data_IF_647922109163
#
_entry.id   IF_647922109163
#
_cell.length_a   1.000
_cell.length_b   1.000
_cell.length_c   1.000
_cell.angle_alpha   90.00
_cell.angle_beta   90.00
_cell.angle_gamma   90.00
#
_symmetry.space_group_name_H-M   'P 1'
#
loop_
_entity.id
_entity.type
_entity.pdbx_description
1 polymer ?
#
# COMPACT_ATOMS: atom_id res chain seq x y z
N UNK A 1 -42.35 43.48 -18.17
CA UNK A 1 -40.40 42.91 -17.57
C UNK A 1 -40.51 41.99 -17.37
N UNK A 2 -40.48 40.88 -17.97
CA UNK A 2 -40.32 39.43 -17.64
C UNK A 2 -38.97 39.27 -17.10
N UNK A 3 -38.56 38.51 -16.05
CA UNK A 3 -37.31 38.28 -15.70
C UNK A 3 -37.41 36.78 -15.59
N UNK A 4 -36.65 36.33 -16.74
CA UNK A 4 -35.90 35.05 -16.83
C UNK A 4 -34.92 34.49 -15.86
N UNK A 5 -35.47 33.80 -14.77
CA UNK A 5 -34.25 33.10 -14.16
C UNK A 5 -33.83 31.90 -14.76
N UNK A 6 -32.22 32.03 -15.02
CA UNK A 6 -31.15 30.95 -15.52
C UNK A 6 -31.39 30.11 -14.20
N UNK A 7 -31.44 28.99 -14.67
CA UNK A 7 -31.63 27.89 -13.48
C UNK A 7 -29.68 27.17 -14.16
N UNK A 8 -29.12 27.88 -13.89
CA UNK A 8 -27.57 26.69 -13.79
C UNK A 8 -27.44 25.54 -13.20
N UNK A 9 -27.27 24.18 -13.73
CA UNK A 9 -27.22 23.17 -13.18
C UNK A 9 -25.59 22.33 -13.22
N UNK A 10 -25.25 22.76 -11.89
CA UNK A 10 -24.12 21.88 -11.55
C UNK A 10 -24.04 20.53 -11.62
N UNK A 11 -23.19 20.44 -12.95
CA UNK A 11 -22.75 18.85 -13.31
C UNK A 11 -21.44 18.34 -12.65
N UNK A 12 -21.75 17.84 -11.04
CA UNK A 12 -20.43 17.57 -10.16
C UNK A 12 -19.75 16.08 -11.44
N UNK A 13 -18.95 16.24 -11.77
CA UNK A 13 -17.73 15.29 -12.26
C UNK A 13 -17.43 14.60 -10.77
N UNK A 14 -18.43 13.28 -10.75
CA UNK A 14 -17.58 12.37 -10.26
C UNK A 14 -16.57 11.85 -10.62
N UNK A 15 -15.21 11.65 -10.00
CA UNK A 15 -14.13 11.28 -10.19
C UNK A 15 -13.97 9.94 -9.69
N UNK A 16 -13.35 8.78 -10.97
CA UNK A 16 -13.28 7.53 -10.40
C UNK A 16 -12.57 7.23 -9.17
N UNK A 17 -12.95 6.98 -8.36
CA UNK A 17 -12.29 6.29 -6.74
C UNK A 17 -11.78 5.39 -7.12
N UNK A 18 -10.10 5.23 -7.25
CA UNK A 18 -9.35 3.99 -7.64
C UNK A 18 -8.91 3.24 -6.43
N UNK A 19 -9.73 2.01 -6.42
CA UNK A 19 -9.89 0.98 -5.14
C UNK A 19 -8.03 0.70 -5.26
N UNK A 20 -8.38 -0.12 -3.76
CA UNK A 20 -6.51 -0.68 -3.38
C UNK A 20 -6.09 -1.60 -3.26
N UNK A 21 -7.04 -2.55 -3.98
CA UNK A 21 -6.40 -4.09 -4.36
C UNK A 21 -6.25 -3.97 -6.03
N UNK A 22 -4.97 -5.46 -5.99
CA UNK A 22 -4.16 -4.99 -7.25
C UNK A 22 -4.90 -6.57 -7.60
N UNK A 23 -4.63 -6.78 -8.76
CA UNK A 23 -4.49 -7.58 -9.45
C UNK A 23 -3.34 -8.05 -10.71
N UNK A 24 -2.95 -9.31 -10.64
CA UNK A 24 -1.84 -9.26 -11.60
C UNK A 24 -0.53 -8.34 -11.58
N UNK A 25 -0.32 -7.48 -11.06
CA UNK A 25 0.69 -6.11 -11.04
C UNK A 25 1.09 -5.81 -10.21
N UNK A 26 2.57 -5.27 -10.02
CA UNK A 26 2.98 -4.26 -9.06
C UNK A 26 2.61 -3.17 -9.28
N UNK A 27 1.10 -2.74 -8.70
CA UNK A 27 0.76 -1.23 -8.15
C UNK A 27 1.14 -1.33 -6.86
N UNK A 28 1.86 -0.13 -6.50
CA UNK A 28 1.92 0.85 -5.08
C UNK A 28 0.85 1.22 -5.21
N UNK A 29 -0.29 1.43 -5.51
CA UNK A 29 -1.81 2.11 -4.93
C UNK A 29 -2.87 1.25 -6.05
N UNK A 30 -3.39 -0.28 -5.38
CA UNK A 30 -4.95 -0.54 -5.86
C UNK A 30 -4.69 -1.69 -6.95
N UNK A 31 -5.74 -2.30 -7.03
CA UNK A 31 -6.18 -3.01 -7.97
C UNK A 31 -5.68 -3.25 -9.28
N UNK A 32 -4.33 -3.18 -9.89
CA UNK A 32 -3.72 -3.96 -11.00
C UNK A 32 -4.59 -4.48 -11.81
N UNK A 33 -5.67 -4.63 -12.32
CA UNK A 33 -5.83 -5.46 -13.29
C UNK A 33 -5.16 -5.15 -15.09
N UNK A 34 -3.70 -5.18 -14.39
CA UNK A 34 -3.31 -5.05 -15.81
C UNK A 34 -3.00 -5.91 -17.15
N UNK A 35 -3.96 -7.17 -16.85
CA UNK A 35 -4.32 -7.95 -18.02
C UNK A 35 -5.72 -8.53 -18.11
N UNK A 36 -6.83 -8.12 -17.59
CA UNK A 36 -7.63 -8.29 -18.19
C UNK A 36 -9.08 -7.16 -17.87
N UNK A 37 -9.34 -6.52 -18.82
CA UNK A 37 -10.59 -5.97 -18.79
C UNK A 37 -11.79 -6.92 -18.43
N UNK A 38 -11.87 -8.41 -18.35
CA UNK A 38 -12.25 -9.56 -17.70
C UNK A 38 -13.11 -9.30 -16.78
N UNK A 39 -12.74 -8.93 -15.78
CA UNK A 39 -13.08 -8.32 -14.08
C UNK A 39 -13.38 -7.23 -14.24
N UNK A 40 -14.64 -6.77 -13.97
CA UNK A 40 -14.88 -5.12 -13.58
C UNK A 40 -14.52 -4.93 -11.96
N UNK A 41 -15.28 -4.39 -11.33
CA UNK A 41 -14.91 -3.67 -9.92
C UNK A 41 -16.39 -3.05 -9.90
N UNK A 42 -17.70 -4.02 -9.81
CA UNK A 42 -18.80 -3.70 -9.78
C UNK A 42 -19.30 -2.45 -8.45
N UNK A 43 -19.15 -3.08 -7.03
CA UNK A 43 -19.32 -2.43 -5.88
C UNK A 43 -18.07 -1.92 -4.99
N UNK A 44 -17.61 -0.96 -4.57
CA UNK A 44 -16.74 -1.11 -3.58
C UNK A 44 -17.47 -0.42 -1.62
N UNK A 45 -17.46 -1.04 -1.17
CA UNK A 45 -18.12 -0.59 0.59
C UNK A 45 -16.52 -0.09 0.98
N UNK A 46 -16.15 0.86 1.64
CA UNK A 46 -15.32 1.07 2.47
C UNK A 46 -15.15 1.39 3.99
N UNK A 47 -15.24 0.82 5.26
CA UNK A 47 -15.12 0.93 6.55
C UNK A 47 -13.76 1.66 6.70
N UNK A 48 -13.47 2.89 7.60
CA UNK A 48 -12.80 3.25 8.37
C UNK A 48 -12.50 3.33 9.80
N UNK A 49 -12.03 3.02 10.87
CA UNK A 49 -11.71 3.42 11.77
C UNK A 49 -10.40 3.72 12.45
N UNK A 50 -10.77 3.52 13.28
CA UNK A 50 -9.31 4.50 14.04
C UNK A 50 -8.48 2.86 14.34
N UNK A 51 -8.62 1.80 14.24
CA UNK A 51 -8.71 0.60 14.94
C UNK A 51 -8.35 -0.44 13.99
N UNK A 52 -9.22 -0.14 12.73
CA UNK A 52 -9.66 -1.16 11.72
C UNK A 52 -9.95 -0.37 10.40
N UNK A 53 -9.46 -0.98 9.22
CA UNK A 53 -10.45 -0.55 7.97
C UNK A 53 -10.94 -2.09 7.25
N UNK A 54 -11.79 -2.10 6.82
CA UNK A 54 -12.61 -3.07 6.05
C UNK A 54 -13.08 -2.76 5.00
N UNK A 55 -13.03 -3.84 3.45
CA UNK A 55 -13.53 -3.17 2.12
C UNK A 55 -13.99 -4.67 1.71
N UNK A 56 -15.67 -4.18 1.11
CA UNK A 56 -16.10 -4.86 0.54
C UNK A 56 -16.52 -4.85 -0.96
N UNK A 57 -16.39 -5.43 -2.11
CA UNK A 57 -16.45 -5.86 -3.32
C UNK A 57 -16.81 -6.42 -4.04
N UNK A 58 -17.76 -6.15 -5.08
CA UNK A 58 -18.86 -6.96 -5.60
C UNK A 58 -17.59 -6.68 -7.23
N UNK A 59 -17.14 -7.78 -7.56
CA UNK A 59 -16.49 -7.94 -8.97
C UNK A 59 -17.10 -8.97 -9.99
N UNK A 60 -17.20 -8.78 -11.16
CA UNK A 60 -17.99 -9.11 -11.86
C UNK A 60 -17.07 -9.70 -12.94
N UNK A 61 -17.12 -10.65 -13.39
CA UNK A 61 -16.46 -11.51 -15.23
C UNK A 61 -17.58 -11.21 -15.70
N UNK A 62 -16.88 -9.93 -16.63
CA UNK A 62 -17.79 -9.66 -18.01
C UNK A 62 -17.43 -10.61 -19.37
N UNK A 63 -16.85 -11.68 -19.21
CA UNK A 63 -16.68 -12.64 -19.91
C UNK A 63 -17.37 -14.32 -19.92
N UNK A 64 -17.51 -14.50 -21.42
CA UNK A 64 -18.21 -15.85 -21.65
C UNK A 64 -17.23 -17.12 -20.82
N UNK A 65 -15.89 -16.80 -20.59
CA UNK A 65 -15.18 -17.65 -19.93
C UNK A 65 -14.94 -17.71 -18.39
N UNK A 66 -14.20 -18.65 -17.84
CA UNK A 66 -13.96 -18.46 -16.50
C UNK A 66 -12.68 -17.74 -16.45
N UNK A 67 -12.13 -16.77 -15.28
CA UNK A 67 -10.70 -16.09 -15.43
C UNK A 67 -10.27 -16.69 -14.25
N UNK A 68 -8.85 -16.89 -13.94
CA UNK A 68 -8.26 -17.44 -12.70
C UNK A 68 -7.07 -16.17 -12.92
N UNK A 69 -6.80 -15.35 -11.89
CA UNK A 69 -5.55 -14.31 -11.65
C UNK A 69 -5.30 -14.45 -10.10
N UNK A 70 -4.08 -13.56 -9.75
CA UNK A 70 -3.97 -13.17 -8.49
C UNK A 70 -4.35 -11.74 -8.24
N UNK A 71 -4.77 -11.72 -6.96
CA UNK A 71 -5.76 -11.03 -6.04
C UNK A 71 -4.62 -10.42 -4.85
N UNK A 72 -3.79 -9.22 -4.87
CA UNK A 72 -2.80 -8.51 -4.73
C UNK A 72 -3.14 -7.39 -3.75
N UNK A 73 -2.96 -7.62 -2.45
CA UNK A 73 -3.38 -6.28 -1.62
C UNK A 73 -2.11 -5.88 -0.93
N UNK A 74 -1.28 -4.87 -1.61
CA UNK A 74 -0.30 -4.33 -1.11
C UNK A 74 -0.39 -3.52 -0.22
N UNK A 75 0.48 -3.23 0.72
CA UNK A 75 0.10 -2.08 1.99
C UNK A 75 1.33 -0.78 1.85
N UNK A 76 0.85 0.05 1.62
CA UNK A 76 1.74 1.29 1.15
C UNK A 76 3.61 1.16 1.47
N UNK A 77 4.28 1.73 0.62
CA UNK A 77 5.38 1.47 0.99
C UNK A 77 6.15 1.98 2.30
N UNK A 78 6.43 1.47 3.36
CA UNK A 78 7.15 1.78 4.35
C UNK A 78 8.41 1.85 4.41
N UNK A 79 9.36 2.71 4.60
CA UNK A 79 10.70 3.42 4.46
C UNK A 79 11.00 2.94 5.70
N UNK A 80 12.15 2.29 5.60
CA UNK A 80 13.25 1.41 6.49
C UNK A 80 13.52 2.63 7.54
N UNK A 81 14.00 3.62 7.62
CA UNK A 81 14.05 4.84 8.23
C UNK A 81 12.66 5.74 8.92
N UNK A 82 11.60 5.54 8.39
CA UNK A 82 9.91 5.77 9.01
C UNK A 82 9.74 5.13 10.74
N UNK A 83 10.44 3.75 10.47
CA UNK A 83 10.13 3.53 11.86
C UNK A 83 10.83 4.17 13.34
N UNK A 84 11.99 4.68 12.45
CA UNK A 84 12.55 5.39 13.62
C UNK A 84 12.39 7.01 13.99
N UNK A 85 12.25 7.47 12.65
CA UNK A 85 11.30 9.13 12.93
C UNK A 85 10.23 9.19 12.77
N UNK A 86 9.05 8.12 12.71
CA UNK A 86 7.63 7.89 12.82
C UNK A 86 7.41 7.28 13.86
N UNK A 87 6.58 7.47 15.24
CA UNK A 87 6.88 5.79 15.79
C UNK A 87 5.42 5.55 15.08
N UNK A 88 5.78 4.75 14.15
CA UNK A 88 5.09 3.66 13.36
C UNK A 88 4.64 2.57 14.04
N UNK A 89 3.50 2.68 14.69
CA UNK A 89 2.68 1.80 15.34
C UNK A 89 2.56 0.15 14.95
N UNK A 90 4.11 -0.25 14.40
CA UNK A 90 4.32 -1.60 14.18
C UNK A 90 4.01 -2.69 15.47
N UNK A 91 3.72 -3.83 14.74
CA UNK A 91 4.21 -5.14 16.10
C UNK A 91 4.97 -5.05 16.39
N UNK A 92 5.32 -5.21 17.75
CA UNK A 92 6.44 -5.77 18.89
C UNK A 92 7.94 -6.07 18.67
N UNK A 93 7.08 -7.63 17.78
CA UNK A 93 7.47 -8.39 17.38
C UNK A 93 8.13 -8.09 15.58
N UNK A 94 9.34 -7.49 15.22
CA UNK A 94 9.45 -7.06 14.13
C UNK A 94 9.79 -7.90 12.90
N UNK A 95 10.10 -9.52 13.38
CA UNK A 95 9.99 -10.61 12.80
C UNK A 95 8.98 -11.23 11.86
N UNK A 96 7.63 -10.45 12.41
CA UNK A 96 6.22 -10.70 11.76
C UNK A 96 6.18 -10.35 10.39
N UNK A 97 5.75 -11.65 9.83
CA UNK A 97 5.47 -10.95 8.19
C UNK A 97 3.95 -10.81 8.16
N UNK A 98 2.80 -10.77 9.30
CA UNK A 98 1.61 -10.24 8.87
C UNK A 98 1.71 -9.05 10.19
N UNK A 99 1.65 -7.68 9.18
CA UNK A 99 2.21 -6.45 10.41
C UNK A 99 0.96 -5.95 10.69
N UNK A 100 -0.08 -6.42 9.79
CA UNK A 100 -1.53 -5.51 10.23
C UNK A 100 -2.83 -6.77 10.53
N UNK A 101 -2.55 -8.02 11.08
CA UNK A 101 -3.54 -8.81 11.15
C UNK A 101 -4.61 -9.13 10.20
N UNK A 102 -3.69 -9.09 8.79
CA UNK A 102 -4.52 -9.26 7.40
C UNK A 102 -5.51 -10.40 7.73
N UNK A 103 -6.82 -10.63 6.94
CA UNK A 103 -7.96 -11.42 6.66
C UNK A 103 -8.51 -11.17 5.56
N UNK A 104 -8.85 -12.21 4.74
CA UNK A 104 -10.07 -12.07 3.09
C UNK A 104 -10.78 -13.60 3.80
N UNK A 105 -11.80 -12.77 2.79
CA UNK A 105 -13.27 -13.96 2.81
C UNK A 105 -13.37 -13.49 1.08
N UNK A 106 -13.99 -15.13 0.52
CA UNK A 106 -14.34 -14.98 -1.19
C UNK A 106 -15.53 -15.63 -0.61
N UNK A 107 -16.84 -14.96 -1.28
CA UNK A 107 -17.98 -15.36 -1.07
C UNK A 107 -18.54 -15.87 0.87
N UNK A 108 -17.60 -14.81 1.65
CA UNK A 108 -17.97 -15.16 3.22
C UNK A 108 -17.02 -16.19 3.80
N UNK A 109 -16.11 -16.89 3.10
CA UNK A 109 -15.36 -18.16 3.20
C UNK A 109 -14.00 -17.70 3.25
N UNK A 110 -13.16 -17.89 4.67
CA UNK A 110 -12.00 -17.67 4.28
C UNK A 110 -10.84 -18.03 3.58
N UNK A 111 -10.08 -17.26 3.27
CA UNK A 111 -8.83 -17.30 2.31
C UNK A 111 -7.86 -17.79 2.86
N UNK A 112 -7.12 -18.86 2.21
CA UNK A 112 -5.35 -19.03 2.65
C UNK A 112 -4.66 -17.84 1.80
N UNK A 113 -4.23 -16.52 2.41
CA UNK A 113 -3.60 -15.48 2.31
C UNK A 113 -2.10 -15.66 2.39
N UNK A 114 -1.24 -15.80 1.06
CA UNK A 114 0.23 -15.49 1.03
C UNK A 114 0.92 -14.22 1.34
N UNK A 115 1.99 -14.11 2.33
CA UNK A 115 2.61 -13.03 2.80
C UNK A 115 3.39 -13.25 2.32
N UNK A 116 4.00 -11.50 1.07
CA UNK A 116 5.74 -11.60 0.96
C UNK A 116 5.89 -10.07 0.53
N UNK A 117 7.17 -10.00 0.99
CA UNK A 117 8.03 -8.57 0.97
C UNK A 117 9.06 -8.36 -0.34
N UNK A 118 8.92 -7.00 -0.43
CA UNK A 118 9.81 -6.64 -1.66
C UNK A 118 9.68 -5.09 -1.37
N UNK A 119 11.39 -4.60 -1.82
CA UNK A 119 12.32 -3.58 -1.38
C UNK A 119 11.96 -2.82 -2.64
N UNK A 120 11.41 -1.63 -2.57
CA UNK A 120 11.71 -0.77 -3.12
C UNK A 120 12.30 0.80 -3.29
N UNK A 121 12.66 1.01 -4.15
CA UNK A 121 13.47 2.57 -3.27
C UNK A 121 12.25 3.55 -4.24
N UNK A 122 11.97 3.98 -3.73
CA UNK A 122 10.55 5.05 -4.38
C UNK A 122 10.77 6.01 -4.98
N UNK A 123 10.16 6.86 -5.64
CA UNK A 123 10.23 8.05 -6.58
C UNK A 123 10.69 9.16 -6.13
N UNK A 124 11.31 9.99 -6.06
CA UNK A 124 11.90 11.42 -5.48
C UNK A 124 10.30 12.51 -5.60
N UNK A 125 9.99 12.45 -4.41
CA UNK A 125 9.30 13.80 -4.63
C UNK A 125 9.30 14.94 -5.96
N UNK A 126 8.45 15.38 -6.84
CA UNK A 126 8.86 16.18 -7.91
C UNK A 126 7.63 17.36 -7.46
N UNK A 127 8.12 18.37 -7.40
CA UNK A 127 7.19 19.89 -7.48
C UNK A 127 6.04 19.45 -8.30
N UNK A 128 6.28 19.53 -9.54
CA UNK A 128 5.56 19.56 -11.01
C UNK A 128 4.59 18.41 -11.02
N UNK A 129 4.91 17.23 -10.73
CA UNK A 129 4.31 16.21 -10.68
C UNK A 129 3.18 16.41 -10.12
N UNK A 130 1.50 15.87 -10.70
CA UNK A 130 0.12 15.77 -10.22
C UNK A 130 0.38 15.14 -8.83
N UNK A 131 -0.19 15.32 -7.66
CA UNK A 131 -0.62 15.24 -6.14
C UNK A 131 -1.08 13.49 -6.64
N UNK A 132 -1.97 13.10 -7.67
CA UNK A 132 -2.24 11.78 -8.15
C UNK A 132 -1.30 10.53 -8.29
N UNK A 133 -0.25 11.77 -9.39
CA UNK A 133 0.95 10.90 -9.49
C UNK A 133 2.47 10.77 -8.71
N UNK A 134 2.52 11.43 -8.01
CA UNK A 134 3.03 11.51 -6.98
C UNK A 134 3.25 10.10 -5.90
N UNK A 135 2.10 9.31 -5.42
CA UNK A 135 2.04 8.66 -4.79
C UNK A 135 1.50 6.84 -5.57
N UNK A 136 1.36 6.90 -7.04
CA UNK A 136 0.73 5.68 -7.81
C UNK A 136 1.93 5.55 -8.63
N UNK A 137 3.24 6.40 -8.17
CA UNK A 137 4.76 5.84 -9.40
C UNK A 137 5.27 4.89 -8.61
N UNK A 138 4.94 3.53 -9.06
CA UNK A 138 5.94 2.56 -8.45
C UNK A 138 7.12 2.64 -8.25
N UNK A 139 8.00 2.14 -6.98
CA UNK A 139 9.21 2.37 -7.04
C UNK A 139 10.43 1.47 -7.80
N UNK A 140 11.49 1.60 -7.80
CA UNK A 140 12.48 0.97 -8.60
C UNK A 140 12.37 -0.39 -7.23
N UNK A 141 12.49 -1.85 -7.94
CA UNK A 141 12.39 -2.96 -7.25
C UNK A 141 13.68 -3.17 -7.40
N UNK A 142 14.27 -3.10 -6.07
CA UNK A 142 15.87 -3.86 -5.34
C UNK A 142 15.58 -4.84 -4.57
N UNK A 143 14.89 -5.71 -4.61
CA UNK A 143 14.70 -6.85 -3.62
C UNK A 143 15.50 -8.34 -4.27
N UNK A 144 16.13 -8.13 -5.79
CA UNK A 144 16.90 -9.06 -5.87
C UNK A 144 18.48 -8.58 -5.51
N UNK A 145 18.60 -7.23 -5.35
CA UNK A 145 19.88 -6.82 -5.50
C UNK A 145 19.98 -6.71 -3.72
N UNK A 146 18.70 -6.65 -2.92
CA UNK A 146 19.21 -6.99 -1.46
C UNK A 146 19.39 -7.76 -1.56
N UNK A 147 18.97 -8.91 -1.90
CA UNK A 147 19.19 -10.49 -1.63
C UNK A 147 21.07 -10.82 -1.91
N UNK A 148 20.96 -10.33 -3.34
CA UNK A 148 22.85 -10.46 -3.64
C UNK A 148 23.51 -9.99 -2.71
N UNK A 149 23.37 -8.85 -1.73
CA UNK A 149 23.99 -8.46 -0.84
C UNK A 149 23.94 -8.86 0.81
N UNK A 150 22.77 -10.30 0.81
CA UNK A 150 22.43 -10.43 2.14
C UNK A 150 21.68 -9.30 3.01
N UNK A 151 20.94 -8.50 2.26
CA UNK A 151 20.04 -7.42 3.25
C UNK A 151 18.93 -8.14 2.94
N UNK A 152 18.67 -7.67 4.82
CA UNK A 152 17.33 -8.42 4.90
C UNK A 152 15.88 -7.74 4.28
N UNK A 153 14.94 -8.34 4.80
CA UNK A 153 13.48 -7.96 3.82
C UNK A 153 13.06 -7.43 5.56
N UNK A 154 13.44 -6.49 6.44
CA UNK A 154 12.87 -6.19 7.34
C UNK A 154 12.74 -4.42 7.23
N UNK A 155 11.72 -4.18 8.55
CA UNK A 155 11.89 -2.53 8.87
C UNK A 155 12.81 -2.90 10.41
N UNK A 156 13.27 -3.48 10.72
CA UNK A 156 13.89 -3.90 12.19
C UNK A 156 15.55 -2.41 11.54
N UNK A 157 15.04 -1.43 11.97
CA UNK A 157 16.20 -0.57 11.92
C UNK A 157 17.91 -0.99 11.87
N UNK A 158 17.77 -1.32 13.31
CA UNK A 158 19.26 -1.49 13.94
C UNK A 158 19.82 -3.44 13.27
N UNK A 159 18.82 -3.89 12.85
CA UNK A 159 19.24 -5.48 11.72
C UNK A 159 19.74 -5.31 10.60
N UNK A 160 18.98 -4.03 10.01
CA UNK A 160 19.82 -3.28 8.83
C UNK A 160 21.07 -2.45 8.94
N UNK A 161 21.06 -1.85 9.91
CA UNK A 161 22.24 -0.88 10.07
C UNK A 161 23.18 -2.16 10.22
N UNK A 162 23.24 -2.98 11.41
CA UNK A 162 24.42 -4.02 11.60
C UNK A 162 25.06 -4.82 10.64
N UNK A 163 23.66 -5.56 9.34
CA UNK A 163 24.24 -6.07 8.25
C UNK A 163 24.75 -5.14 7.30
N UNK A 164 24.64 -4.44 7.13
CA UNK A 164 25.21 -2.59 6.24
C UNK A 164 26.68 -2.65 6.61
N UNK A 165 26.61 -2.56 7.88
CA UNK A 165 28.03 -2.53 7.99
C UNK A 165 29.01 -3.45 8.52
N UNK A 166 28.52 -4.72 8.46
CA UNK A 166 29.08 -6.17 8.16
C UNK A 166 29.22 -6.61 6.83
N UNK A 167 28.89 -6.21 5.55
CA UNK A 167 28.94 -6.23 4.23
C UNK A 167 30.88 -6.06 3.89
N UNK A 168 31.35 -6.44 2.87
CA UNK A 168 32.96 -5.95 2.43
C UNK A 168 32.85 -4.59 2.44
N UNK A 169 34.16 -4.18 2.19
CA UNK A 169 34.17 -2.56 1.83
C UNK A 169 33.35 -2.48 0.59
N UNK A 170 33.91 -3.38 -0.63
CA UNK A 170 33.68 -3.59 -2.00
C UNK A 170 32.29 -3.59 -2.34
N UNK A 171 31.10 -4.18 -1.23
CA UNK A 171 29.55 -4.58 -1.02
C UNK A 171 29.44 -3.18 -0.57
N UNK A 172 30.28 -2.57 0.11
CA UNK A 172 29.36 -1.04 0.53
C UNK A 172 29.76 -0.09 -0.85
N UNK A 173 30.82 0.20 -1.38
CA UNK A 173 30.61 1.17 -2.53
C UNK A 173 29.79 0.37 -3.04
N UNK A 174 29.13 -0.58 -3.50
CA UNK A 174 28.75 -1.26 -4.86
C UNK A 174 26.92 -0.76 -4.52
N UNK A 175 26.91 -0.97 -2.71
CA UNK A 175 25.15 -0.66 -2.75
C UNK A 175 24.78 1.13 -2.77
N UNK A 176 26.20 1.31 -2.09
CA UNK A 176 26.33 3.18 -2.32
C UNK A 176 26.11 3.30 -3.82
N UNK A 177 26.73 2.98 -4.29
CA UNK A 177 26.75 3.42 -5.50
C UNK A 177 25.20 3.31 -6.67
N UNK A 178 24.47 2.14 -6.06
CA UNK A 178 23.46 1.71 -6.54
C UNK A 178 22.30 1.86 -5.63
N UNK A 179 22.39 3.45 -4.93
CA UNK A 179 21.61 3.95 -4.39
C UNK A 179 20.50 3.17 -3.20
N UNK A 180 21.19 2.20 -3.16
CA UNK A 180 20.85 1.57 -1.90
C UNK A 180 20.93 1.73 -0.30
N UNK A 181 22.35 2.02 -0.23
CA UNK A 181 22.64 2.21 1.31
C UNK A 181 23.12 3.74 1.25
N UNK A 182 23.62 4.45 2.09
CA UNK A 182 24.44 5.22 2.42
C UNK A 182 25.70 5.01 3.56
N UNK A 183 26.37 5.82 4.07
CA UNK A 183 27.36 5.43 4.78
C UNK A 183 28.15 6.24 5.22
N UNK A 184 27.86 6.35 6.88
CA UNK A 184 29.22 7.44 7.35
C UNK A 184 29.95 6.72 8.25
N UNK A 185 31.40 7.07 8.09
CA UNK A 185 32.70 6.58 8.41
C UNK A 185 33.11 7.13 10.12
N UNK A 186 32.17 7.98 10.37
CA UNK A 186 32.09 8.41 12.17
C UNK A 186 32.73 9.37 11.44
N UNK A 187 33.20 10.26 13.24
CA UNK A 187 34.30 10.68 13.63
C UNK A 187 35.13 10.64 15.03
N UNK A 188 36.28 10.57 14.90
CA UNK A 188 36.50 9.96 16.17
C UNK A 188 36.74 11.17 17.05
N UNK A 189 37.16 12.33 16.56
CA UNK A 189 37.23 13.58 17.49
C UNK A 189 35.73 14.16 18.49
N UNK A 190 34.47 13.13 17.74
CA UNK A 190 33.44 13.61 18.44
C UNK A 190 32.78 12.42 18.71
N UNK A 191 33.73 11.65 19.16
CA UNK A 191 33.11 10.07 19.57
C UNK A 191 32.55 9.22 18.96
N UNK A 192 32.00 9.75 17.37
CA UNK A 192 30.71 9.50 16.56
C UNK A 192 31.57 7.72 16.01
N UNK A 193 30.49 6.75 15.83
CA UNK A 193 31.31 5.71 15.41
C UNK A 193 30.70 5.59 13.89
N UNK A 194 31.30 4.86 12.84
CA UNK A 194 30.42 4.66 11.98
C UNK A 194 28.98 4.53 11.64
N UNK A 195 28.16 4.12 10.83
CA UNK A 195 26.49 4.32 10.63
C UNK A 195 26.75 4.04 9.54
N UNK A 196 25.49 3.06 9.39
CA UNK A 196 24.62 3.27 7.64
C UNK A 196 23.13 2.70 7.87
N UNK A 197 22.96 3.57 6.54
CA UNK A 197 21.55 3.69 6.22
C UNK A 197 21.08 2.85 4.84
N UNK A 198 19.90 2.18 5.30
CA UNK A 198 19.03 1.73 4.09
C UNK A 198 18.25 3.15 3.32
N UNK A 199 18.30 2.88 2.35
CA UNK A 199 17.23 3.57 1.32
C UNK A 199 16.51 2.92 0.62
N UNK A 200 16.13 2.17 0.84
CA UNK A 200 14.40 1.63 0.52
C UNK A 200 13.50 1.82 1.48
N UNK A 201 12.21 1.04 0.80
CA UNK A 201 11.31 1.08 1.41
C UNK A 201 10.47 -0.39 1.36
N UNK A 202 10.27 -1.19 2.45
CA UNK A 202 9.36 -2.60 2.37
C UNK A 202 8.04 -2.49 2.32
N UNK A 203 7.32 -2.92 0.83
CA UNK A 203 6.28 -3.17 0.48
C UNK A 203 5.65 -4.46 1.10
N UNK A 204 4.83 -4.79 2.15
CA UNK A 204 4.24 -6.06 2.42
C UNK A 204 3.20 -6.20 1.74
N UNK A 205 2.86 -7.30 1.03
CA UNK A 205 2.15 -7.58 -0.20
C UNK A 205 1.39 -9.01 0.33
N UNK A 206 -0.31 -9.53 0.34
CA UNK A 206 -1.12 -9.99 0.75
C UNK A 206 -1.72 -10.20 -0.82
N UNK A 207 -1.20 -11.70 -0.78
CA UNK A 207 -1.95 -12.25 -2.32
C UNK A 207 -2.41 -13.79 -2.05
N UNK A 208 -3.56 -14.22 -2.84
CA UNK A 208 -3.84 -15.24 -3.21
C UNK A 208 -4.33 -15.79 -4.70
N UNK A 209 -4.52 -16.97 -5.01
CA UNK A 209 -5.13 -17.35 -6.33
C UNK A 209 -6.49 -17.14 -6.30
N UNK A 210 -6.93 -16.45 -7.42
CA UNK A 210 -8.79 -16.24 -7.01
C UNK A 210 -9.57 -16.63 -8.35
N UNK A 211 -10.41 -17.76 -8.53
CA UNK A 211 -11.15 -18.19 -10.19
C UNK A 211 -12.30 -17.07 -10.06
N UNK A 212 -12.38 -16.19 -11.18
CA UNK A 212 -13.84 -15.33 -11.16
C UNK A 212 -14.49 -16.66 -12.47
N UNK A 213 -15.84 -16.89 -12.22
CA UNK A 213 -16.41 -17.74 -13.11
C UNK A 213 -17.07 -16.56 -14.05
N UNK A 214 -17.38 -17.51 -15.05
CA UNK A 214 -18.07 -16.70 -16.65
C UNK A 214 -19.10 -15.97 -16.16
N UNK A 215 -19.10 -14.51 -16.35
CA UNK A 215 -20.55 -14.10 -16.50
C UNK A 215 -20.91 -13.69 -14.94
N UNK A 216 -20.28 -14.41 -14.31
CA UNK A 216 -20.84 -14.28 -12.68
C UNK A 216 -20.20 -12.91 -11.83
N UNK A 217 -21.20 -12.71 -10.68
CA UNK A 217 -20.27 -11.55 -9.62
C UNK A 217 -20.08 -12.64 -8.68
N UNK A 218 -18.61 -11.81 -7.77
CA UNK A 218 -18.18 -12.44 -6.78
C UNK A 218 -17.75 -11.93 -5.90
N UNK A 219 -18.25 -11.83 -4.23
CA UNK A 219 -17.89 -10.86 -3.20
C UNK A 219 -16.68 -11.19 -2.86
N UNK A 220 -15.77 -10.35 -2.24
CA UNK A 220 -14.55 -10.35 -1.70
C UNK A 220 -14.16 -9.26 -0.70
N UNK A 221 -14.19 -10.22 0.30
CA UNK A 221 -14.23 -8.43 1.56
C UNK A 221 -13.00 -8.92 2.02
N UNK A 222 -11.88 -8.13 2.80
CA UNK A 222 -11.16 -7.97 3.51
C UNK A 222 -10.91 -6.90 4.35
N UNK A 223 -10.64 -7.29 5.51
CA UNK A 223 -10.15 -6.24 6.96
C UNK A 223 -8.84 -6.61 7.65
N UNK A 224 -7.90 -5.28 7.72
CA UNK A 224 -6.93 -5.22 8.58
C UNK A 224 -6.78 -4.38 9.67
N UNK A 225 -6.05 -4.07 10.64
CA UNK A 225 -5.78 -3.76 11.99
C UNK A 225 -5.14 -2.20 11.47
N UNK A 226 -5.63 -0.94 11.68
CA UNK A 226 -5.62 0.28 11.53
C UNK A 226 -4.42 0.46 12.28
N UNK A 227 -3.34 1.23 11.92
CA UNK A 227 -2.23 1.39 12.72
C UNK A 227 -1.66 2.70 12.43
N UNK A 228 -2.40 3.64 12.73
CA UNK A 228 -2.07 5.11 12.58
C UNK A 228 -0.40 5.50 13.28
N UNK A 229 0.01 6.45 12.66
CA UNK A 229 1.49 6.61 13.52
C UNK A 229 1.12 7.01 15.14
N UNK A 230 1.99 7.04 15.83
CA UNK A 230 1.37 7.69 17.21
C UNK A 230 1.63 8.50 17.49
N UNK A 231 1.12 9.59 17.63
CA UNK A 231 1.06 11.00 18.57
C UNK A 231 2.10 10.85 19.75
N UNK A 232 3.13 11.76 19.68
CA UNK A 232 3.95 11.77 20.96
C UNK A 232 3.01 12.29 21.49
N UNK A 233 2.26 12.40 22.01
CA UNK A 233 1.56 12.58 23.43
C UNK A 233 2.15 12.94 24.51
N UNK A 234 2.68 14.08 25.47
CA UNK A 234 3.46 14.34 26.12
C UNK A 234 1.79 14.48 27.36
N UNK A 235 1.21 14.08 27.34
CA UNK A 235 0.19 14.14 28.13
C UNK A 235 -1.29 13.75 27.83
N UNK A 236 -2.02 13.29 28.21
CA UNK A 236 -3.35 12.44 28.05
C UNK A 236 -4.35 13.57 27.34
N UNK A 237 -4.31 13.81 25.87
CA UNK A 237 -5.90 14.01 25.46
C UNK A 237 -6.86 13.18 25.69
N UNK A 238 -7.82 13.61 26.06
CA UNK A 238 -8.80 13.18 26.41
C UNK A 238 -9.58 13.00 25.04
N UNK A 239 -9.85 12.25 24.52
CA UNK A 239 -10.29 11.78 23.08
C UNK A 239 -11.69 11.76 23.07
N UNK A 240 -12.34 12.58 22.82
CA UNK A 240 -13.95 12.83 22.79
C UNK A 240 -14.34 12.03 21.78
N UNK A 241 -14.77 10.92 22.08
CA UNK A 241 -16.00 9.47 21.28
C UNK A 241 -16.14 10.67 20.33
N UNK A 242 -15.52 10.22 18.80
CA UNK A 242 -16.15 10.64 17.67
C UNK A 242 -17.24 9.76 17.59
N UNK A 243 -18.28 10.66 16.82
CA UNK A 243 -19.56 10.33 16.15
C UNK A 243 -19.14 9.59 14.88
N UNK A 244 -19.75 8.30 15.06
CA UNK A 244 -19.28 7.48 13.79
C UNK A 244 -19.60 8.57 12.71
N UNK A 245 -18.56 8.02 11.88
CA UNK A 245 -18.83 8.87 9.74
C UNK A 245 -19.72 7.98 9.45
N UNK A 246 -20.58 8.42 9.14
CA UNK A 246 -21.94 7.41 8.60
C UNK A 246 -21.35 6.73 7.21
N UNK A 247 -21.35 5.59 7.01
CA UNK A 247 -20.88 5.01 5.83
C UNK A 247 -21.62 5.83 4.48
N UNK A 248 -20.89 6.39 3.65
CA UNK A 248 -21.93 6.95 2.25
C UNK A 248 -21.53 5.53 1.31
N UNK A 249 -22.43 4.61 0.90
CA UNK A 249 -22.41 4.19 -0.24
C UNK A 249 -22.64 4.85 -1.45
N UNK A 250 -21.63 4.70 -1.95
CA UNK A 250 -21.24 5.42 -3.17
C UNK A 250 -21.81 4.57 -4.33
N UNK A 251 -23.28 4.40 -4.29
CA UNK A 251 -23.63 4.24 -5.67
C UNK A 251 -22.75 4.23 -7.11
N UNK A 252 -22.43 3.21 -8.00
CA UNK A 252 -21.90 3.58 -9.09
C UNK A 252 -23.14 4.31 -10.49
N UNK A 253 -23.17 5.42 -10.88
CA UNK A 253 -24.23 5.15 -11.88
C UNK A 253 -23.59 4.76 -13.03
N UNK A 254 -24.00 3.95 -14.23
CA UNK A 254 -23.49 3.41 -15.03
C UNK A 254 -23.75 4.38 -16.10
N UNK A 255 -22.96 4.34 -16.71
CA UNK A 255 -23.04 5.83 -18.16
C UNK A 255 -23.59 4.38 -19.15
N UNK A 256 -25.47 4.83 -19.89
CA UNK A 256 -24.51 4.31 -21.00
C UNK A 256 -24.66 4.35 -22.22
N UNK A 257 -23.37 4.07 -23.35
CA UNK A 257 -23.60 4.37 -24.52
C UNK A 257 -24.70 5.10 -25.42
N UNK A 258 -24.24 5.95 -25.80
CA UNK A 258 -24.85 7.15 -26.89
C UNK A 258 -24.21 6.36 -28.03
N UNK A 259 -25.02 5.98 -28.60
CA UNK A 259 -24.75 5.52 -30.61
C UNK A 259 -24.59 6.72 -30.83
#
# INVERSE_FOLDING_TARGET
>A
MRISLVLAALVGSALPANANDGFGGLSSVGLTFDQTEAVEMVEENLFISIDKVAVDYVFRNTTGADVTGEVIFPLPPAHVWASWESSMNLPEDGTKLDIVDFTATVEGQPVQVTIDKIAVIEERWEEKRPLSEQYDTPGRDVTAELARFGLPLTLDVQTIRETLLAISPEDQAATKAAGIADYYEGDPAQAMPPDAYGLWSIVTRYHWTQAFPAGAELRISHAYTNRPPGVCSTGPIPLRAGTPISSTSIASTTATPRR
#
